data_IF_020601365001
#
_entry.id   IF_020601365001
#
_cell.length_a   1.000
_cell.length_b   1.000
_cell.length_c   1.000
_cell.angle_alpha   90.00
_cell.angle_beta   90.00
_cell.angle_gamma   90.00
#
_symmetry.space_group_name_H-M   'P 1'
#
loop_
_entity.id
_entity.type
_entity.pdbx_description
1 polymer ?
#
# COMPACT_ATOMS: atom_id res chain seq x y z
N UNK A 1 10.59 26.68 14.40
CA UNK A 1 9.64 25.66 13.85
C UNK A 1 10.39 24.47 13.64
N UNK A 2 10.45 23.53 14.37
CA UNK A 2 10.99 22.02 13.86
C UNK A 2 9.91 21.50 13.03
N UNK A 3 10.35 20.93 11.70
CA UNK A 3 9.51 20.48 10.73
C UNK A 3 9.87 18.95 11.13
N UNK A 4 9.26 18.31 11.51
CA UNK A 4 9.97 16.86 11.86
C UNK A 4 9.35 16.02 10.19
N UNK A 5 9.98 15.18 9.76
CA UNK A 5 9.35 14.50 8.55
C UNK A 5 8.79 13.30 9.08
N UNK A 6 7.60 12.83 8.48
CA UNK A 6 7.06 12.01 8.18
C UNK A 6 7.36 10.76 7.76
N UNK A 7 7.58 9.26 8.34
CA UNK A 7 7.97 8.23 7.74
C UNK A 7 7.12 7.85 6.56
N UNK A 8 7.31 7.51 5.41
CA UNK A 8 6.62 7.05 4.32
C UNK A 8 5.60 5.68 4.66
N UNK A 9 4.75 5.70 4.19
CA UNK A 9 3.87 4.36 4.05
C UNK A 9 3.04 4.53 2.70
N UNK A 10 3.62 3.07 1.81
CA UNK A 10 2.95 2.96 0.62
C UNK A 10 1.43 2.65 1.11
N UNK A 11 0.79 2.36 2.39
CA UNK A 11 -0.60 2.34 1.83
C UNK A 11 -1.47 3.33 2.01
N UNK A 12 -0.67 4.31 2.31
CA UNK A 12 -1.59 5.72 2.53
C UNK A 12 -1.98 5.93 0.42
N UNK A 13 -1.42 5.39 -0.08
CA UNK A 13 -1.30 5.37 -1.51
C UNK A 13 -1.89 4.70 -1.90
N UNK A 14 -2.68 3.59 -1.48
CA UNK A 14 -2.96 2.16 -2.50
C UNK A 14 -4.85 2.45 -2.30
N UNK A 15 -5.17 3.43 -3.05
CA UNK A 15 -6.80 4.03 -2.98
C UNK A 15 -7.73 2.92 -3.47
N UNK A 16 -7.38 3.32 -4.70
CA UNK A 16 -8.30 2.39 -5.82
C UNK A 16 -6.84 0.96 -6.55
N UNK A 17 -8.15 0.02 -7.32
CA UNK A 17 -7.40 -1.01 -8.43
C UNK A 17 -6.61 -0.62 -8.81
N UNK A 18 -6.27 0.77 -9.68
CA UNK A 18 -4.94 0.97 -10.39
C UNK A 18 -3.65 1.48 -9.56
N UNK A 19 -4.26 2.16 -8.66
CA UNK A 19 -2.96 2.15 -7.58
C UNK A 19 -2.30 0.57 -7.43
N UNK A 20 -2.80 -0.47 -6.58
CA UNK A 20 -2.80 -1.72 -6.49
C UNK A 20 -2.10 -2.39 -7.51
N UNK A 21 -3.04 -2.59 -8.60
CA UNK A 21 -2.27 -2.87 -10.11
C UNK A 21 -1.14 -2.64 -9.97
N UNK A 22 -0.82 -1.38 -10.29
CA UNK A 22 0.54 -0.57 -10.48
C UNK A 22 1.54 -1.03 -9.33
N UNK A 23 1.41 -0.88 -7.93
CA UNK A 23 2.45 -1.78 -7.05
C UNK A 23 2.35 -2.99 -7.02
N UNK A 24 1.75 -3.81 -7.50
CA UNK A 24 2.01 -5.23 -7.79
C UNK A 24 2.58 -5.55 -9.24
N UNK A 25 2.62 -4.71 -9.89
CA UNK A 25 3.16 -4.84 -11.53
C UNK A 25 4.59 -4.44 -11.06
N UNK A 26 4.95 -3.46 -10.56
CA UNK A 26 6.24 -2.86 -9.54
C UNK A 26 7.30 -3.75 -9.44
N UNK A 27 5.99 -4.38 -7.87
CA UNK A 27 7.04 -5.46 -7.66
C UNK A 27 7.04 -6.63 -7.74
N UNK A 28 6.04 -6.98 -9.18
CA UNK A 28 6.70 -8.45 -9.91
C UNK A 28 7.91 -8.14 -11.06
N UNK A 29 8.26 -7.28 -11.56
CA UNK A 29 8.67 -7.29 -12.19
C UNK A 29 10.96 -6.68 -11.62
N UNK A 30 10.54 -6.50 -10.25
CA UNK A 30 11.50 -6.59 -9.31
C UNK A 30 12.47 -7.82 -9.38
N UNK A 31 11.41 -9.01 -10.12
CA UNK A 31 11.82 -10.65 -9.85
C UNK A 31 12.31 -10.71 -8.67
N UNK A 32 12.15 -10.17 -7.62
CA UNK A 32 12.47 -10.70 -5.65
C UNK A 32 11.28 -10.97 -5.14
N UNK A 33 11.35 -12.21 -5.14
CA UNK A 33 9.83 -12.91 -4.25
C UNK A 33 9.62 -12.13 -2.91
N UNK A 34 10.38 -11.63 -2.16
CA UNK A 34 10.66 -10.88 -0.80
C UNK A 34 10.13 -9.31 -1.06
N UNK A 35 10.10 -8.93 -1.92
CA UNK A 35 9.90 -7.49 -2.18
C UNK A 35 8.26 -7.74 -2.65
N UNK A 36 8.05 -8.63 -3.43
CA UNK A 36 6.99 -9.39 -3.79
C UNK A 36 5.66 -9.92 -2.59
N UNK A 37 5.68 -10.49 -2.06
CA UNK A 37 5.64 -10.70 -0.25
C UNK A 37 5.10 -9.80 0.29
N UNK A 38 6.24 -8.88 0.47
CA UNK A 38 6.02 -6.90 0.86
C UNK A 38 5.11 -6.43 0.29
N UNK A 39 4.70 -6.15 -0.78
CA UNK A 39 4.31 -5.54 -1.86
C UNK A 39 2.45 -6.19 -1.27
N UNK A 40 2.11 -7.62 -1.53
CA UNK A 40 0.79 -8.00 -1.19
C UNK A 40 0.70 -7.49 0.04
N UNK A 41 1.63 -7.73 1.45
CA UNK A 41 1.34 -7.08 3.01
C UNK A 41 0.59 -5.80 2.84
N UNK A 42 1.42 -5.14 2.39
CA UNK A 42 0.74 -3.68 1.81
C UNK A 42 -0.37 -3.62 1.24
N UNK A 43 -0.38 -4.39 0.04
CA UNK A 43 -2.14 -4.63 -0.11
C UNK A 43 -3.09 -4.99 0.38
N UNK A 44 -3.02 -6.11 1.44
CA UNK A 44 -3.56 -6.50 2.69
C UNK A 44 -4.07 -5.52 3.38
N UNK A 45 -3.10 -4.66 3.87
CA UNK A 45 -3.12 -3.66 4.88
C UNK A 45 -4.10 -2.55 4.09
N UNK A 46 -4.02 -2.33 3.00
CA UNK A 46 -4.70 -0.97 2.33
C UNK A 46 -6.33 -1.33 2.54
N UNK A 47 -6.41 -2.86 1.83
CA UNK A 47 -7.73 -3.15 1.66
C UNK A 47 -8.86 -3.78 3.03
N UNK A 48 -7.66 -3.40 4.48
CA UNK A 48 -8.39 -3.78 5.76
C UNK A 48 -8.59 -2.46 5.94
N UNK A 49 -7.97 -1.34 5.71
CA UNK A 49 -8.00 -0.54 6.07
C UNK A 49 -9.41 0.44 5.50
N UNK A 50 -8.95 0.59 4.11
CA UNK A 50 -10.68 1.09 3.38
C UNK A 50 -11.96 0.17 4.03
N UNK A 51 -12.09 -0.88 4.26
CA UNK A 51 -13.10 -1.65 4.96
C UNK A 51 -13.30 -0.98 6.18
N UNK A 52 -12.73 -0.66 7.14
CA UNK A 52 -13.00 0.32 8.12
C UNK A 52 -13.53 1.60 7.83
N UNK A 53 -13.41 2.60 6.60
CA UNK A 53 -13.54 3.52 6.29
C UNK A 53 -15.11 3.77 5.89
N UNK A 54 -15.50 2.50 5.44
CA UNK A 54 -16.93 2.21 4.86
C UNK A 54 -17.76 2.40 5.87
N UNK A 55 -17.38 1.46 7.00
CA UNK A 55 -18.36 1.26 8.50
C UNK A 55 -18.45 1.88 9.38
N UNK A 56 -18.04 3.40 9.26
CA UNK A 56 -18.43 4.36 9.99
C UNK A 56 -19.79 5.35 9.11
N UNK A 57 -21.38 4.98 8.64
CA UNK A 57 -22.13 5.37 7.98
C UNK A 57 -23.18 4.14 8.46
#
# INVERSE_FOLDING_TARGET
MNKELKEFDVVEFLHDDEDIQTYLNAAIEENDTKYLFIALGNIARAKISASYQNKSE
#
